data_IF_157540841279
#
_entry.id   IF_157540841279
#
_cell.length_a   1.000
_cell.length_b   1.000
_cell.length_c   1.000
_cell.angle_alpha   90.00
_cell.angle_beta   90.00
_cell.angle_gamma   90.00
#
_symmetry.space_group_name_H-M   'P 1'
#
loop_
_entity.id
_entity.type
_entity.pdbx_description
1 polymer ?
#
# COMPACT_ATOMS: atom_id res chain seq x y z
N UNK A 1 22.91 -18.19 15.36
CA UNK A 1 22.53 -17.88 14.27
C UNK A 1 21.97 -16.50 14.98
N UNK A 2 22.91 -14.92 14.67
CA UNK A 2 22.58 -14.06 14.75
C UNK A 2 21.72 -13.63 13.99
N UNK A 3 20.28 -13.64 14.32
CA UNK A 3 18.89 -13.91 13.32
C UNK A 3 19.03 -12.46 12.78
N UNK A 4 19.74 -11.76 13.12
CA UNK A 4 19.38 -10.16 12.74
C UNK A 4 21.07 -9.74 12.77
N UNK A 5 21.36 -9.28 11.69
CA UNK A 5 22.66 -8.47 11.39
C UNK A 5 22.46 -7.17 11.39
N UNK A 6 21.39 -6.51 10.84
CA UNK A 6 21.55 -4.61 11.19
C UNK A 6 19.64 -4.47 10.83
N UNK A 7 19.19 -4.79 12.08
CA UNK A 7 17.88 -3.99 12.43
C UNK A 7 17.67 -2.95 12.36
N UNK A 8 18.50 -2.21 12.43
CA UNK A 8 18.75 -0.74 12.09
C UNK A 8 18.75 -0.29 11.17
N UNK A 9 19.41 -1.13 10.35
CA UNK A 9 20.11 -0.13 8.50
C UNK A 9 18.93 -0.30 8.01
N UNK A 10 17.95 -0.91 7.75
CA UNK A 10 16.92 -1.19 6.80
C UNK A 10 16.05 -0.13 7.46
N UNK A 11 15.70 0.93 6.83
CA UNK A 11 14.82 2.03 6.93
C UNK A 11 13.63 2.50 5.97
N UNK A 12 12.93 1.29 5.41
CA UNK A 12 11.79 1.22 4.63
C UNK A 12 10.37 0.84 5.02
N UNK A 13 10.38 0.30 6.67
CA UNK A 13 9.45 0.01 7.08
C UNK A 13 8.38 0.99 7.41
N UNK A 14 6.76 0.59 7.07
CA UNK A 14 5.71 1.90 7.10
C UNK A 14 5.89 2.87 8.19
N UNK A 15 6.69 2.39 9.49
CA UNK A 15 7.05 3.55 10.07
C UNK A 15 8.24 4.62 9.69
N UNK A 16 9.31 4.11 9.18
CA UNK A 16 9.99 5.08 8.34
C UNK A 16 9.41 5.82 7.39
N UNK A 17 8.65 5.26 6.31
CA UNK A 17 8.24 5.79 5.21
C UNK A 17 6.69 6.87 6.18
N UNK A 18 6.21 6.70 7.18
CA UNK A 18 4.95 7.81 7.39
C UNK A 18 6.28 8.53 7.86
N UNK A 19 7.06 8.81 9.00
CA UNK A 19 8.10 9.79 9.50
C UNK A 19 8.52 10.51 8.29
N UNK A 20 9.50 10.09 7.06
CA UNK A 20 9.91 10.68 6.00
C UNK A 20 9.01 12.01 5.21
N UNK A 21 7.71 11.15 4.87
CA UNK A 21 6.25 11.37 4.41
C UNK A 21 5.49 12.19 5.52
N UNK A 22 5.78 12.54 6.66
CA UNK A 22 5.12 13.32 7.70
C UNK A 22 3.87 13.32 7.89
N UNK A 23 3.62 12.42 8.37
CA UNK A 23 2.69 11.48 8.09
C UNK A 23 1.24 11.69 7.08
N UNK A 24 2.28 11.16 6.05
CA UNK A 24 1.07 11.42 4.34
C UNK A 24 2.37 9.60 3.61
N UNK A 25 1.18 8.80 3.37
CA UNK A 25 1.34 7.98 2.54
C UNK A 25 1.08 7.71 1.34
N UNK A 26 1.58 7.50 -0.01
CA UNK A 26 1.19 7.89 -1.31
C UNK A 26 1.44 6.13 -1.83
N UNK A 27 0.51 5.81 -2.42
CA UNK A 27 -0.09 4.29 -2.64
C UNK A 27 -0.10 4.54 -4.47
N UNK A 28 0.81 3.53 -5.13
CA UNK A 28 0.23 3.26 -7.05
C UNK A 28 -0.43 1.82 -6.45
N UNK A 29 -1.52 1.94 -7.25
CA UNK A 29 -2.63 0.44 -7.74
C UNK A 29 -1.87 -0.15 -8.81
N UNK A 30 -1.29 -1.23 -8.83
CA UNK A 30 -0.88 -2.39 -9.69
C UNK A 30 -2.47 -3.51 -10.31
N UNK A 31 -3.35 -2.48 -11.07
CA UNK A 31 -4.18 -3.46 -11.29
C UNK A 31 -4.01 -4.90 -12.22
N UNK A 32 -3.43 -5.77 -11.91
CA UNK A 32 -3.23 -7.09 -12.91
C UNK A 32 -4.65 -7.99 -13.29
N UNK A 33 -5.56 -7.04 -13.64
CA UNK A 33 -7.03 -7.84 -14.24
C UNK A 33 -7.15 -7.02 -15.19
N UNK A 34 -7.80 -8.27 -15.59
CA UNK A 34 -8.70 -7.93 -17.47
C UNK A 34 -9.57 -7.36 -16.94
N UNK A 35 -10.45 -7.07 -15.75
CA UNK A 35 -12.07 -6.33 -15.23
C UNK A 35 -11.20 -4.87 -15.59
N UNK A 36 -12.53 -4.13 -15.87
CA UNK A 36 -12.96 -3.04 -15.52
C UNK A 36 -13.49 -2.14 -14.45
N UNK A 37 -12.32 -1.05 -14.44
CA UNK A 37 -12.49 -0.23 -12.63
C UNK A 37 -13.16 0.77 -12.93
N UNK A 38 -14.52 1.27 -12.18
CA UNK A 38 -14.79 2.62 -12.10
C UNK A 38 -14.34 3.35 -11.46
N UNK A 39 -14.29 4.75 -11.64
CA UNK A 39 -13.91 5.78 -10.67
C UNK A 39 -14.63 5.78 -9.11
N UNK A 40 -15.69 5.09 -9.15
CA UNK A 40 -16.57 5.35 -7.39
C UNK A 40 -15.54 3.78 -7.00
N UNK A 41 -15.66 2.80 -7.88
CA UNK A 41 -14.64 1.40 -7.26
C UNK A 41 -13.52 1.97 -7.09
N UNK A 42 -12.60 3.06 -7.54
CA UNK A 42 -11.19 3.58 -7.06
C UNK A 42 -11.06 4.34 -6.20
N UNK A 43 -12.14 5.21 -6.37
CA UNK A 43 -12.27 5.98 -4.69
C UNK A 43 -12.60 5.09 -3.62
N UNK A 44 -13.23 4.01 -3.52
CA UNK A 44 -13.68 3.01 -2.46
C UNK A 44 -12.32 2.00 -2.13
N UNK A 45 -11.56 1.59 -3.02
CA UNK A 45 -10.12 1.10 -3.23
C UNK A 45 -9.53 2.01 -1.97
N UNK A 46 -9.19 3.78 -2.31
CA UNK A 46 -8.83 4.33 -1.58
C UNK A 46 -9.17 4.56 -0.09
N UNK A 47 -10.33 4.58 -0.12
CA UNK A 47 -11.14 5.13 1.16
C UNK A 47 -10.49 3.21 1.97
N UNK A 48 -10.88 1.96 1.68
CA UNK A 48 -10.52 1.05 2.08
C UNK A 48 -8.76 0.31 2.46
N UNK A 49 -8.18 1.44 1.70
CA UNK A 49 -6.77 1.83 1.93
C UNK A 49 -6.18 2.60 3.01
N UNK A 50 -6.60 3.58 3.20
CA UNK A 50 -7.13 4.41 4.29
C UNK A 50 -7.16 3.89 5.37
N UNK A 51 -8.53 3.31 5.34
CA UNK A 51 -9.27 3.02 6.63
C UNK A 51 -8.21 1.64 7.28
N UNK A 52 -7.38 0.89 6.20
CA UNK A 52 -6.48 0.23 7.33
C UNK A 52 -5.65 0.29 7.62
N UNK A 53 -4.66 0.98 6.71
CA UNK A 53 -3.69 1.67 7.12
C UNK A 53 -3.56 2.52 8.77
N UNK A 54 -4.81 3.53 8.61
CA UNK A 54 -5.17 4.17 9.68
C UNK A 54 -5.73 3.52 11.65
N UNK A 55 -5.79 2.05 11.13
CA UNK A 55 -6.23 0.71 11.89
C UNK A 55 -4.84 0.47 12.82
N UNK A 56 -3.71 0.65 11.63
CA UNK A 56 -2.48 0.28 11.91
C UNK A 56 -1.55 1.42 12.89
N UNK A 57 -1.93 2.28 12.25
CA UNK A 57 -1.56 4.08 12.93
C UNK A 57 -2.46 3.87 14.26
N UNK A 58 -3.57 3.67 14.36
CA UNK A 58 -4.19 3.83 15.96
C UNK A 58 -3.51 2.58 16.66
N UNK A 59 -2.75 1.71 16.30
CA UNK A 59 -2.30 1.00 17.65
C UNK A 59 -0.82 1.50 17.74
N UNK A 60 -0.21 1.87 17.05
CA UNK A 60 1.43 2.80 16.92
C UNK A 60 0.65 4.26 17.80
N UNK A 61 -0.17 4.40 17.43
CA UNK A 61 -0.33 5.83 18.25
C UNK A 61 -0.08 5.58 19.56
N UNK A 62 1.22 6.80 20.30
CA UNK A 62 1.39 6.46 22.06
C UNK A 62 2.08 5.40 22.00
N UNK A 63 2.50 4.69 21.11
CA UNK A 63 4.04 3.98 21.35
C UNK A 63 5.22 4.71 21.24
N UNK A 64 6.16 4.84 21.85
CA UNK A 64 7.63 4.91 21.99
C UNK A 64 7.73 6.67 21.16
N UNK A 65 6.41 7.15 21.55
CA UNK A 65 6.65 8.64 20.77
C UNK A 65 6.22 9.24 20.19
N UNK A 66 5.78 7.92 19.12
CA UNK A 66 5.09 8.07 17.36
C UNK A 66 4.87 9.10 17.11
N UNK A 67 4.40 9.74 16.49
CA UNK A 67 4.19 11.19 16.62
C UNK A 67 2.64 11.70 15.72
N UNK A 68 2.21 10.46 15.19
CA UNK A 68 0.61 10.30 14.32
C UNK A 68 -0.42 9.83 15.26
N UNK A 69 -1.42 9.71 15.21
CA UNK A 69 -2.50 9.63 15.50
C UNK A 69 -3.25 9.16 14.57
N UNK A 70 -3.36 9.77 13.09
CA UNK A 70 -3.83 9.33 11.50
C UNK A 70 -2.37 9.56 11.08
N UNK A 71 -2.75 9.04 9.41
CA UNK A 71 -1.82 9.66 8.49
C UNK A 71 -3.03 9.81 7.25
N UNK A 72 -2.63 10.66 6.61
CA UNK A 72 -3.42 11.27 5.26
C UNK A 72 -2.83 9.82 3.69
N UNK A 73 -3.45 8.88 3.60
CA UNK A 73 -3.37 8.12 2.89
C UNK A 73 -3.69 8.26 1.17
N UNK A 74 -3.09 8.79 0.10
CA UNK A 74 -3.49 8.60 -0.96
C UNK A 74 -3.41 7.74 -2.14
N UNK A 75 -4.21 7.58 -2.88
CA UNK A 75 -3.56 6.82 -4.18
C UNK A 75 -3.27 7.70 -5.19
N UNK A 76 -2.06 7.53 -5.65
CA UNK A 76 -1.63 9.20 -6.54
C UNK A 76 -1.43 8.43 -8.50
N UNK A 77 -1.38 7.27 -8.30
CA UNK A 77 -1.03 6.54 -9.49
C UNK A 77 -1.95 4.75 -9.50
N UNK A 78 -1.81 4.68 -10.89
CA UNK A 78 -2.58 3.22 -10.91
C UNK A 78 -1.86 2.32 -12.71
N UNK A 79 -1.62 1.50 -12.17
CA UNK A 79 -0.81 0.97 -13.37
C UNK A 79 -1.49 -0.12 -13.51
N UNK A 80 -2.10 -0.30 -15.26
CA UNK A 80 -2.89 -1.53 -15.94
C UNK A 80 -2.89 -1.69 -17.64
N UNK A 81 -2.70 -3.11 -17.39
CA UNK A 81 -2.62 -3.75 -18.36
C UNK A 81 -2.96 -2.15 -20.02
N UNK A 82 -4.18 -1.92 -20.08
CA UNK A 82 -4.86 -1.53 -20.81
C UNK A 82 -5.74 0.21 -20.17
N UNK A 83 -5.35 1.07 -20.63
CA UNK A 83 -5.96 1.91 -20.16
C UNK A 83 -7.46 2.32 -20.01
N UNK A 84 -8.08 1.93 -21.31
CA UNK A 84 -9.48 1.58 -21.22
C UNK A 84 -10.55 1.07 -20.04
N UNK A 85 -9.55 -0.01 -19.07
CA UNK A 85 -9.94 -0.39 -17.93
C UNK A 85 -10.37 0.53 -16.98
N UNK A 86 -9.46 1.76 -16.98
CA UNK A 86 -10.39 2.56 -16.07
C UNK A 86 -10.75 3.97 -16.47
N UNK A 87 -12.17 3.47 -15.85
CA UNK A 87 -13.53 3.77 -16.26
C UNK A 87 -13.66 5.39 -15.45
N UNK A 88 -14.70 6.59 -16.40
CA UNK A 88 -14.49 7.72 -15.16
C UNK A 88 -13.38 8.80 -15.76
N UNK A 89 -13.54 9.35 -14.58
CA UNK A 89 -12.36 10.87 -14.72
C UNK A 89 -11.08 9.80 -13.83
N UNK A 90 -9.21 10.42 -14.55
CA UNK A 90 -8.48 9.94 -13.95
C UNK A 90 -7.49 10.74 -14.00
N UNK A 91 -7.91 12.28 -13.96
CA UNK A 91 -7.04 13.28 -14.00
C UNK A 91 -6.21 13.73 -12.87
N UNK A 92 -6.74 12.97 -11.69
CA UNK A 92 -6.22 13.23 -10.31
C UNK A 92 -5.30 12.17 -10.28
N UNK A 93 -5.14 10.82 -10.87
CA UNK A 93 -3.85 10.13 -10.70
C UNK A 93 -3.14 9.99 -12.02
N UNK A 94 -2.10 9.74 -11.68
CA UNK A 94 -0.90 8.77 -12.97
C UNK A 94 -1.68 7.60 -13.52
N UNK A 95 -1.45 7.26 -14.78
CA UNK A 95 -2.00 6.22 -15.21
C UNK A 95 -0.90 5.84 -16.33
N UNK A 96 -0.42 4.72 -15.39
CA UNK A 96 0.54 3.46 -16.15
C UNK A 96 0.47 2.49 -16.77
N UNK A 97 1.04 2.47 -18.26
CA UNK A 97 0.42 1.28 -19.19
C UNK A 97 2.05 0.68 -19.20
N UNK A 98 3.18 0.27 -18.18
CA UNK A 98 4.02 -0.07 -18.86
C UNK A 98 4.10 -1.30 -17.71
N UNK A 99 4.81 -2.39 -18.24
CA UNK A 99 4.92 -3.82 -17.28
C UNK A 99 6.23 -3.84 -17.00
N UNK A 100 5.98 -5.14 -15.64
CA UNK A 100 7.73 -5.48 -15.21
C UNK A 100 7.55 -6.68 -16.32
N UNK A 101 8.99 -6.93 -15.71
CA UNK A 101 9.74 -8.53 -16.52
C UNK A 101 8.64 -9.61 -16.68
N UNK A 102 7.63 -9.79 -15.60
CA UNK A 102 6.71 -10.78 -15.84
C UNK A 102 5.08 -10.69 -16.12
N UNK A 103 5.86 -9.28 -16.78
CA UNK A 103 4.25 -8.73 -17.80
C UNK A 103 3.09 -7.80 -16.65
N UNK A 104 3.36 -7.84 -15.52
CA UNK A 104 2.25 -7.04 -14.67
C UNK A 104 2.82 -5.92 -14.48
N UNK A 105 1.40 -5.27 -14.73
CA UNK A 105 1.09 -3.78 -14.75
C UNK A 105 2.52 -2.98 -13.81
N UNK A 106 2.90 -1.91 -13.96
CA UNK A 106 4.26 -1.79 -13.34
C UNK A 106 4.06 0.05 -12.73
N UNK A 107 3.88 0.83 -12.16
CA UNK A 107 4.13 1.92 -12.04
C UNK A 107 5.37 2.01 -11.79
N UNK A 108 5.91 3.42 -12.44
CA UNK A 108 7.09 3.85 -12.46
C UNK A 108 8.30 3.47 -11.47
N UNK A 109 9.26 2.90 -11.63
CA UNK A 109 10.28 2.39 -10.66
C UNK A 109 11.02 4.37 -9.99
N UNK A 110 11.07 4.73 -10.73
CA UNK A 110 11.38 6.16 -10.47
C UNK A 110 10.84 6.85 -9.30
N UNK A 111 9.45 6.59 -9.54
CA UNK A 111 8.46 7.74 -8.55
C UNK A 111 8.57 6.37 -7.13
N UNK A 112 9.12 5.52 -7.14
CA UNK A 112 8.98 4.46 -5.80
C UNK A 112 9.94 4.32 -5.10
N UNK A 113 9.39 5.15 -3.73
CA UNK A 113 10.18 4.98 -2.38
C UNK A 113 10.96 3.66 -2.72
N UNK A 114 10.98 2.51 -2.91
CA UNK A 114 11.45 1.15 -2.72
C UNK A 114 12.62 0.75 -3.62
N UNK A 115 12.65 1.42 -4.47
CA UNK A 115 14.03 2.06 -5.43
C UNK A 115 14.41 3.21 -5.24
N UNK A 116 14.01 4.37 -4.09
CA UNK A 116 14.73 5.31 -4.00
C UNK A 116 14.65 5.74 -2.21
N UNK A 117 15.29 4.68 -1.73
CA UNK A 117 15.37 4.58 -0.07
C UNK A 117 16.37 6.00 0.09
N UNK A 118 16.69 6.55 -0.56
CA UNK A 118 17.54 7.83 0.08
C UNK A 118 16.01 9.25 -0.50
N UNK A 119 15.22 8.59 -0.46
CA UNK A 119 13.98 9.81 -0.79
C UNK A 119 14.57 10.89 -2.12
N UNK A 120 15.29 10.99 -2.87
CA UNK A 120 15.58 11.40 -4.20
C UNK A 120 14.71 10.86 -5.61
N UNK A 121 13.58 11.48 -5.46
CA UNK A 121 12.79 11.18 -6.58
C UNK A 121 12.77 12.08 -7.77
N UNK A 122 14.23 12.69 -7.74
CA UNK A 122 14.35 13.75 -9.35
C UNK A 122 14.56 12.78 -10.89
N UNK A 123 14.32 11.21 -10.50
CA UNK A 123 14.02 11.00 -11.58
C UNK A 123 12.07 10.03 -11.78
N UNK A 124 11.41 10.64 -10.90
CA UNK A 124 9.71 10.44 -11.26
C UNK A 124 9.34 11.38 -12.32
N UNK A 125 8.76 10.67 -13.15
CA UNK A 125 8.52 11.34 -14.53
C UNK A 125 7.61 12.01 -14.54
N UNK A 126 6.38 11.61 -13.55
CA UNK A 126 5.42 12.07 -12.72
C UNK A 126 5.49 13.33 -12.01
N UNK A 127 7.21 13.94 -11.28
CA UNK A 127 7.29 14.62 -10.60
C UNK A 127 7.21 13.95 -9.17
N UNK A 128 8.48 14.91 -8.07
CA UNK A 128 8.63 14.07 -6.89
C UNK A 128 7.42 14.11 -5.81
N UNK A 129 6.71 14.80 -6.09
CA UNK A 129 4.93 14.96 -5.36
C UNK A 129 4.04 13.67 -5.49
N UNK A 130 4.52 13.22 -6.72
CA UNK A 130 3.80 11.87 -7.63
C UNK A 130 4.25 10.60 -7.14
N UNK A 131 5.54 10.23 -6.11
CA UNK A 131 6.00 9.68 -5.91
C UNK A 131 4.97 8.72 -5.30
N UNK A 132 5.39 7.45 -4.89
CA UNK A 132 4.70 6.45 -3.87
C UNK A 132 5.32 5.79 -3.31
N UNK A 133 4.92 5.76 -1.96
CA UNK A 133 5.78 4.57 -0.75
C UNK A 133 5.63 3.50 -0.75
N UNK A 134 4.29 2.79 -1.16
CA UNK A 134 3.63 1.77 -1.05
C UNK A 134 2.96 1.44 -2.30
N UNK A 135 3.14 0.26 -3.19
CA UNK A 135 2.47 -0.32 -4.04
C UNK A 135 1.01 -1.76 -3.31
N UNK A 136 -0.20 -1.39 -3.94
CA UNK A 136 -1.31 -2.52 -4.01
C UNK A 136 -1.58 -3.06 -5.38
N UNK A 137 -1.21 -4.62 -5.20
CA UNK A 137 -1.24 -5.07 -6.78
C UNK A 137 -2.59 -5.66 -5.92
N UNK A 138 -3.38 -5.54 -7.27
CA UNK A 138 -4.69 -6.42 -7.36
C UNK A 138 -4.37 -7.54 -8.32
N UNK A 139 -4.03 -8.66 -8.02
CA UNK A 139 -4.59 -9.79 -9.44
C UNK A 139 -5.18 -10.61 -9.26
N UNK A 140 -6.06 -10.94 -10.76
CA UNK A 140 -6.81 -12.02 -10.91
C UNK A 140 -6.65 -13.21 -10.21
N UNK A 141 -7.06 -14.07 -9.24
CA UNK A 141 -6.96 -15.16 -9.52
C UNK A 141 -5.78 -15.78 -8.62
N UNK A 142 -5.24 -14.62 -8.13
CA UNK A 142 -4.25 -14.41 -6.47
C UNK A 142 -5.08 -15.15 -5.57
N UNK A 143 -4.58 -16.70 -5.29
CA UNK A 143 -4.93 -16.60 -3.83
C UNK A 143 -4.20 -16.87 -2.62
N UNK A 144 -4.83 -15.89 -1.50
CA UNK A 144 -4.06 -15.47 -0.42
C UNK A 144 -3.66 -13.75 -0.52
N UNK A 145 -2.25 -13.55 0.34
CA UNK A 145 -1.49 -12.42 0.20
C UNK A 145 -0.13 -12.35 0.56
N UNK A 146 0.73 -11.47 0.27
CA UNK A 146 2.00 -11.13 0.55
C UNK A 146 1.75 -9.77 0.72
N UNK A 147 3.38 -9.38 1.51
CA UNK A 147 3.23 -7.56 1.68
C UNK A 147 4.36 -7.78 2.39
N UNK A 148 5.18 -6.48 2.23
CA UNK A 148 6.83 -6.03 2.99
C UNK A 148 6.37 -4.54 2.89
N UNK A 149 8.15 -4.14 3.46
CA UNK A 149 8.31 -2.87 2.85
C UNK A 149 7.81 -1.85 1.60
N UNK A 150 7.64 -2.84 0.63
CA UNK A 150 6.94 -2.26 -1.12
C UNK A 150 5.69 -2.40 -0.98
N UNK A 151 4.89 -2.80 0.09
CA UNK A 151 3.18 -2.69 -0.21
C UNK A 151 2.68 -4.16 -0.12
N UNK A 152 1.88 -4.56 -0.64
CA UNK A 152 0.98 -5.29 -0.72
C UNK A 152 -0.01 -6.01 -1.89
N UNK A 153 0.67 -7.47 -1.97
CA UNK A 153 -0.33 -8.20 -3.23
C UNK A 153 -1.15 -8.79 -2.71
N UNK A 154 -2.63 -8.86 -3.07
CA UNK A 154 -3.77 -9.71 -3.00
C UNK A 154 -4.70 -9.98 -3.96
N UNK A 155 -5.40 -10.63 -3.73
CA UNK A 155 -6.44 -11.64 -4.99
C UNK A 155 -7.25 -10.01 -4.91
N UNK A 156 -7.36 -9.55 -6.39
CA UNK A 156 -8.39 -8.32 -7.10
C UNK A 156 -9.62 -8.89 -6.24
N UNK A 157 -10.56 -10.44 -6.44
CA UNK A 157 -11.69 -10.67 -6.28
C UNK A 157 -11.96 -10.17 -4.99
N UNK A 158 -11.42 -11.12 -4.40
CA UNK A 158 -11.03 -11.31 -2.38
C UNK A 158 -11.17 -8.94 -2.31
N UNK A 159 -10.39 -8.75 -2.81
CA UNK A 159 -10.29 -7.33 -2.15
C UNK A 159 -11.42 -6.46 -2.82
N UNK A 160 -12.07 -6.62 -3.93
CA UNK A 160 -13.11 -5.90 -4.33
C UNK A 160 -14.33 -5.89 -3.57
N UNK A 161 -14.59 -7.23 -3.69
CA UNK A 161 -15.19 -7.72 -2.57
C UNK A 161 -15.85 -7.17 -1.50
N UNK A 162 -14.18 -7.04 -0.41
CA UNK A 162 -14.69 -6.58 0.91
C UNK A 162 -14.35 -5.35 1.62
N UNK A 163 -14.55 -4.48 -0.21
CA UNK A 163 -14.28 -3.18 -0.12
C UNK A 163 -14.88 -2.02 1.30
N UNK A 164 -15.77 -2.83 1.74
CA UNK A 164 -16.80 -2.23 3.16
C UNK A 164 -16.65 -2.67 4.14
N UNK A 165 -15.78 -3.64 4.36
CA UNK A 165 -16.09 -4.63 5.46
C UNK A 165 -14.59 -2.79 6.22
N UNK A 166 -15.02 -3.13 7.82
CA UNK A 166 -14.29 -2.65 8.93
C UNK A 166 -12.81 -3.07 8.71
N UNK A 167 -12.73 -4.44 8.74
CA UNK A 167 -11.70 -5.28 8.66
C UNK A 167 -11.28 -6.33 7.18
N UNK A 168 -10.10 -5.67 6.39
CA UNK A 168 -10.32 -6.19 5.05
C UNK A 168 -8.91 -7.52 5.59
N UNK A 169 -9.64 -8.55 6.24
CA UNK A 169 -8.28 -9.31 7.18
C UNK A 169 -7.21 -9.77 6.11
N UNK A 170 -7.23 -10.01 4.98
CA UNK A 170 -6.17 -10.66 4.31
C UNK A 170 -5.36 -9.12 4.21
N UNK A 171 -5.68 -7.67 3.71
CA UNK A 171 -4.79 -6.75 3.52
C UNK A 171 -4.62 -6.18 4.46
N UNK A 172 -5.06 -6.35 6.13
CA UNK A 172 -4.79 -5.97 7.58
C UNK A 172 -2.93 -6.93 7.84
N UNK A 173 -3.94 -8.22 7.33
CA UNK A 173 -2.04 -8.79 7.56
C UNK A 173 -1.31 -8.45 6.58
N UNK A 174 -1.17 -8.70 5.57
CA UNK A 174 -0.08 -7.84 4.83
C UNK A 174 0.12 -6.73 5.16
N UNK A 175 -0.37 -5.77 5.39
CA UNK A 175 0.17 -4.33 5.81
C UNK A 175 1.19 -4.16 7.11
N UNK A 176 0.95 -5.09 7.86
CA UNK A 176 1.70 -6.00 9.34
C UNK A 176 2.89 -6.58 9.13
N UNK A 177 2.94 -6.80 7.67
CA UNK A 177 4.56 -7.18 7.40
C UNK A 177 5.50 -5.66 7.02
N UNK A 178 4.50 -4.98 6.12
CA UNK A 178 4.90 -3.55 5.91
C UNK A 178 5.55 -2.52 7.55
N UNK A 179 4.66 -3.06 8.67
CA UNK A 179 5.15 -2.48 10.06
C UNK A 179 6.28 -3.24 10.65
N UNK A 180 7.39 -4.23 9.98
CA UNK A 180 8.40 -5.43 10.38
C UNK A 180 7.35 -6.50 11.34
N UNK A 181 5.97 -6.31 11.18
CA UNK A 181 5.18 -7.42 12.23
C UNK A 181 5.23 -8.52 11.54
N UNK A 182 5.85 -9.83 11.69
CA UNK A 182 6.20 -11.20 11.39
C UNK A 182 5.35 -12.03 12.34
N UNK A 183 3.87 -11.90 12.35
CA UNK A 183 2.96 -12.64 12.70
C UNK A 183 1.93 -13.06 12.58
N UNK A 184 0.83 -13.63 12.62
CA UNK A 184 -0.45 -13.80 12.29
C UNK A 184 -1.70 -13.10 13.50
N UNK A 185 -0.57 -12.66 14.31
CA UNK A 185 -1.62 -11.77 15.67
C UNK A 185 -1.96 -10.40 16.11
N UNK A 186 -1.32 -9.89 15.27
CA UNK A 186 -1.88 -8.10 16.00
C UNK A 186 -2.98 -7.69 15.73
N UNK A 187 -4.15 -7.92 14.90
CA UNK A 187 -5.29 -7.92 14.65
C UNK A 187 -6.34 -8.59 14.77
N UNK A 188 -5.87 -9.92 14.99
CA UNK A 188 -6.53 -10.91 15.09
C UNK A 188 -7.45 -11.44 16.38
N UNK A 189 -6.85 -10.95 17.51
CA UNK A 189 -7.15 -10.97 18.86
C UNK A 189 -7.79 -9.73 20.34
N UNK A 190 -7.56 -8.47 19.89
CA UNK A 190 -7.50 -7.28 20.78
C UNK A 190 -9.27 -7.07 20.90
N UNK A 191 -9.86 -7.57 20.97
CA UNK A 191 -11.32 -7.29 21.18
C UNK A 191 -11.70 -8.03 22.22
N UNK A 192 -11.20 -8.87 22.86
CA UNK A 192 -11.62 -9.79 24.49
C UNK A 192 -11.08 -9.07 26.15
N UNK A 193 -11.76 -8.16 26.52
CA UNK A 193 -11.16 -8.30 27.79
C UNK A 193 -10.12 -6.83 28.15
N UNK A 194 -10.96 -5.98 28.33
CA UNK A 194 -10.89 -4.51 29.12
C UNK A 194 -12.32 -4.64 30.18
N UNK A 195 -11.93 -5.65 31.15
CA UNK A 195 -12.81 -4.85 32.41
C UNK A 195 -11.83 -4.97 33.53
#
# INVERSE_FOLDING_TARGET
MSTYSDPLGFRNYGYDQVIDGKGKINYCVRWDSTQSVTQAQREQVETALRRSFNKWIAELAGFDGFPYETVDVNVVGWAVKDKALLQGDTSGVEVYTTTDEEGIPQCDPGCGRFFHQDNDYSACAAGADRHYDQSLWLTDGFEGGAGGDWGQRIGQEYFMQNLELEDIHILLHEMGHTFALDGTLFLCGSRRHRR
#
